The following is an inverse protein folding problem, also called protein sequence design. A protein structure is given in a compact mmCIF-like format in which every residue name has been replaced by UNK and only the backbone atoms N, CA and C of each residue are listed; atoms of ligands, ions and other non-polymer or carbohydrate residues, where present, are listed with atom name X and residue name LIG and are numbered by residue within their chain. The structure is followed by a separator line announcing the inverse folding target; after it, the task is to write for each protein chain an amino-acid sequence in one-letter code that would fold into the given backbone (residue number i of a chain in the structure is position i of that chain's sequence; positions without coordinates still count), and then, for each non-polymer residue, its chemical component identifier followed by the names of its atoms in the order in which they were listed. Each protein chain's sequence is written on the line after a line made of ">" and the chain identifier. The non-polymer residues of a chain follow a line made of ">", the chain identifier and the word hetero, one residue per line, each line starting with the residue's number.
data_IF_856197539779
#
_entry.id   IF_856197539779
#
_cell.length_a   1.000
_cell.length_b   1.000
_cell.length_c   1.000
_cell.angle_alpha   90.00
_cell.angle_beta   90.00
_cell.angle_gamma   90.00
#
_symmetry.space_group_name_H-M   'P 1'
#
loop_
_entity.id
_entity.type
_entity.pdbx_description
1 polymer ?
#
# COMPACT_ATOMS: atom_id res chain seq x y z
N UNK A 1 10.59 0.99 -6.01
CA UNK A 1 9.90 -0.23 -5.85
C UNK A 1 9.17 -0.81 -6.86
N UNK A 2 7.94 -0.42 -7.32
CA UNK A 2 6.82 -0.61 -8.15
C UNK A 2 7.34 -1.24 -9.30
N UNK A 3 8.62 -0.54 -9.59
CA UNK A 3 9.03 -1.11 -11.26
C UNK A 3 10.21 -2.51 -10.77
N UNK A 4 10.33 -2.54 -9.55
CA UNK A 4 11.15 -3.69 -9.43
C UNK A 4 10.13 -5.22 -9.20
N UNK A 5 8.83 -4.76 -8.52
CA UNK A 5 7.78 -5.41 -8.62
C UNK A 5 7.18 -6.26 -10.10
N UNK A 6 6.98 -5.54 -10.74
CA UNK A 6 6.65 -5.59 -12.12
C UNK A 6 7.86 -6.21 -12.91
N UNK A 7 8.76 -6.05 -12.73
CA UNK A 7 9.83 -7.08 -13.48
C UNK A 7 10.16 -8.24 -12.97
N UNK A 8 9.50 -8.44 -11.64
CA UNK A 8 9.51 -9.98 -11.18
C UNK A 8 8.13 -10.66 -11.40
N UNK A 9 7.67 -9.64 -12.05
CA UNK A 9 6.18 -10.61 -12.37
C UNK A 9 5.27 -10.56 -11.89
N UNK A 10 4.95 -9.20 -10.54
CA UNK A 10 4.28 -8.77 -9.68
C UNK A 10 3.53 -8.36 -10.39
N UNK A 11 2.09 -8.28 -10.45
CA UNK A 11 1.00 -7.26 -10.78
C UNK A 11 1.06 -5.91 -9.36
N UNK A 12 0.89 -5.13 -9.74
CA UNK A 12 1.28 -3.96 -8.65
C UNK A 12 -0.67 -2.73 -9.31
N UNK A 13 -1.23 -2.87 -8.22
CA UNK A 13 -2.51 -1.92 -8.16
C UNK A 13 -2.08 -0.97 -7.36
N UNK A 14 -2.59 0.37 -7.66
CA UNK A 14 -2.46 1.69 -7.23
C UNK A 14 -3.67 2.34 -7.06
N UNK A 15 -4.37 2.86 -5.50
CA UNK A 15 -5.52 3.71 -6.04
C UNK A 15 -4.69 4.98 -6.74
N UNK A 16 -5.80 5.42 -7.42
CA UNK A 16 -5.81 6.67 -8.35
C UNK A 16 -5.84 7.80 -7.84
N UNK A 17 -6.02 8.41 -6.51
CA UNK A 17 -5.85 9.45 -5.66
C UNK A 17 -4.35 9.54 -5.45
N UNK A 18 -3.76 8.02 -5.27
CA UNK A 18 -2.20 8.08 -4.74
C UNK A 18 -1.06 8.27 -6.21
N UNK A 19 -1.72 7.72 -7.35
CA UNK A 19 -1.19 7.88 -8.02
C UNK A 19 -0.64 8.93 -9.38
N UNK A 20 -1.40 10.32 -8.66
CA UNK A 20 -1.31 11.13 -8.97
C UNK A 20 -0.08 12.19 -8.87
N UNK A 21 0.41 11.90 -7.95
CA UNK A 21 1.98 12.54 -7.51
C UNK A 21 2.87 11.38 -7.92
N UNK A 22 3.20 10.26 -8.42
CA UNK A 22 3.99 9.14 -8.63
C UNK A 22 4.11 8.71 -10.07
N UNK A 23 5.70 8.98 -10.43
CA UNK A 23 6.01 8.13 -11.62
C UNK A 23 5.42 6.81 -11.79
N UNK A 24 4.44 6.69 -11.98
CA UNK A 24 4.42 4.78 -12.65
C UNK A 24 3.89 4.43 -13.81
N UNK A 25 5.12 3.24 -13.86
CA UNK A 25 4.84 2.31 -15.15
C UNK A 25 3.31 2.40 -15.54
N UNK A 26 2.76 2.06 -16.83
CA UNK A 26 2.00 2.16 -17.72
C UNK A 26 1.25 0.97 -17.12
N UNK A 27 2.10 -0.30 -16.69
CA UNK A 27 1.71 -1.80 -16.69
C UNK A 27 0.65 -1.91 -15.20
N UNK A 28 0.91 -0.58 -14.22
CA UNK A 28 0.50 -0.56 -13.04
C UNK A 28 -0.89 -0.30 -13.00
N UNK A 29 -2.00 -1.24 -12.34
CA UNK A 29 -3.48 -1.30 -12.57
C UNK A 29 -4.07 0.06 -11.51
N UNK A 30 -4.61 0.66 -12.32
CA UNK A 30 -5.39 1.83 -11.42
C UNK A 30 -6.77 1.96 -10.77
N UNK A 31 -6.78 1.85 -9.40
CA UNK A 31 -8.60 1.33 -9.03
C UNK A 31 -8.26 2.75 -8.21
N UNK A 32 -10.01 3.31 -8.29
CA UNK A 32 -11.02 4.31 -8.06
C UNK A 32 -10.86 4.31 -6.68
N UNK A 33 -11.55 3.78 -5.79
CA UNK A 33 -11.80 4.24 -4.64
C UNK A 33 -11.09 3.02 -3.43
N UNK A 34 -10.93 3.69 -2.50
CA UNK A 34 -10.54 2.93 -1.44
C UNK A 34 -11.26 1.96 -0.92
N UNK A 35 -11.65 0.86 -1.20
CA UNK A 35 -12.31 0.04 -0.43
C UNK A 35 -11.97 -1.11 -0.32
N UNK A 36 -11.91 -1.75 0.47
CA UNK A 36 -11.70 -3.41 1.21
C UNK A 36 -11.41 -4.05 -0.53
N UNK A 37 -13.00 -4.03 -1.05
CA UNK A 37 -12.98 -4.73 -2.31
C UNK A 37 -11.67 -4.78 -3.42
N UNK A 38 -11.21 -3.23 -3.17
CA UNK A 38 -9.94 -2.98 -3.87
C UNK A 38 -8.67 -4.11 -3.78
N UNK A 39 -8.59 -4.84 -2.54
CA UNK A 39 -7.40 -5.95 -2.65
C UNK A 39 -8.29 -7.06 -3.00
N UNK A 40 -9.62 -7.32 -3.64
CA UNK A 40 -10.04 -9.06 -4.50
C UNK A 40 -8.89 -9.77 -5.38
N UNK A 41 -8.31 -10.24 -4.68
CA UNK A 41 -7.40 -11.00 -5.76
C UNK A 41 -5.94 -10.58 -5.29
N UNK A 42 -5.62 -9.50 -4.28
CA UNK A 42 -4.48 -9.25 -4.13
C UNK A 42 -3.97 -10.04 -2.74
N UNK A 43 -2.67 -10.32 -3.00
CA UNK A 43 -2.13 -11.34 -1.99
C UNK A 43 -1.25 -10.77 -1.21
N UNK A 44 -0.95 -9.28 -0.82
CA UNK A 44 -0.06 -8.59 -0.29
C UNK A 44 -0.40 -7.02 -0.34
N UNK A 45 -1.05 -6.62 0.96
CA UNK A 45 -0.74 -5.27 0.49
C UNK A 45 0.33 -4.12 1.58
N UNK A 46 0.63 -3.38 0.54
CA UNK A 46 2.02 -2.61 0.97
C UNK A 46 1.39 -1.47 1.12
N UNK A 47 1.62 -0.72 2.31
CA UNK A 47 1.27 0.91 2.83
C UNK A 47 2.56 1.40 3.62
N UNK A 48 2.95 2.69 2.71
CA UNK A 48 3.72 3.45 3.05
C UNK A 48 3.28 4.98 3.28
N UNK A 49 4.10 4.72 4.03
CA UNK A 49 3.60 6.31 5.20
C UNK A 49 4.12 6.36 6.76
N UNK A 50 3.29 7.13 7.55
CA UNK A 50 3.32 7.25 8.83
C UNK A 50 2.34 6.22 9.80
N UNK A 51 1.96 6.47 10.97
CA UNK A 51 1.18 5.81 11.82
C UNK A 51 -0.44 5.91 11.18
N UNK A 52 -0.63 7.03 10.69
CA UNK A 52 -2.33 7.30 10.55
C UNK A 52 -2.69 6.49 8.95
N UNK A 53 -1.65 6.06 8.34
CA UNK A 53 -1.69 5.09 6.75
C UNK A 53 -1.62 4.14 7.36
N UNK A 54 -0.51 3.74 8.70
CA UNK A 54 -0.66 2.03 8.64
C UNK A 54 -1.82 1.55 9.10
N UNK A 55 -2.02 2.61 10.27
CA UNK A 55 -3.60 2.04 11.30
C UNK A 55 -4.88 2.09 9.83
N UNK A 56 -5.19 2.86 9.02
CA UNK A 56 -5.39 2.97 7.89
C UNK A 56 -5.58 1.94 6.98
N UNK A 57 -4.25 0.86 6.61
CA UNK A 57 -3.93 -0.05 6.32
C UNK A 57 -4.80 -1.22 6.98
N UNK A 58 -4.36 -1.22 7.96
CA UNK A 58 -4.65 -2.47 8.35
C UNK A 58 -6.15 -2.57 9.14
N UNK A 59 -7.12 -1.57 8.67
CA UNK A 59 -8.49 -1.86 8.71
C UNK A 59 -8.58 -2.33 7.56
N UNK A 60 -8.44 -2.25 6.13
CA UNK A 60 -7.84 -3.11 4.80
C UNK A 60 -7.59 -4.52 4.79
N UNK A 61 -6.31 -4.02 5.70
CA UNK A 61 -6.08 -5.75 5.87
C UNK A 61 -7.46 -6.98 6.44
N UNK A 62 -7.93 -5.97 7.62
CA UNK A 62 -8.55 -6.60 8.81
C UNK A 62 -9.82 -7.29 8.05
N UNK A 63 -9.98 -6.14 7.15
CA UNK A 63 -11.44 -6.40 6.75
C UNK A 63 -11.47 -7.73 5.14
N UNK A 64 -10.09 -7.42 4.73
CA UNK A 64 -9.79 -8.16 3.25
C UNK A 64 -9.47 -9.59 3.02
N UNK A 65 -8.38 -10.09 5.08
CA UNK A 65 -7.76 -11.25 5.22
C UNK A 65 -6.46 -10.66 4.27
N UNK A 66 -6.01 -9.90 3.77
CA UNK A 66 -4.30 -9.73 2.76
C UNK A 66 -3.76 -9.31 3.94
N UNK A 67 -2.78 -10.14 3.75
CA UNK A 67 -1.72 -9.68 4.77
C UNK A 67 -0.72 -8.72 4.29
N UNK A 68 -0.25 -7.81 5.67
CA UNK A 68 0.02 -6.19 5.67
C UNK A 68 1.46 -6.23 5.95
N UNK A 69 2.35 -5.54 4.53
CA UNK A 69 3.53 -5.13 5.19
C UNK A 69 3.51 -3.58 4.87
N UNK A 70 3.61 -3.12 6.46
CA UNK A 70 3.55 -2.05 6.70
C UNK A 70 5.38 -1.15 6.74
N UNK A 71 5.34 -0.12 5.74
CA UNK A 71 6.45 0.70 5.50
C UNK A 71 6.76 1.80 6.03
N UNK A 72 7.24 1.98 7.78
CA UNK A 72 7.06 3.72 8.20
C UNK A 72 8.13 4.54 7.18
N UNK A 73 8.01 5.33 6.85
CA UNK A 73 8.65 6.12 5.77
C UNK A 73 9.15 7.54 6.60
N UNK A 74 8.91 7.39 7.67
CA UNK A 74 9.65 8.76 9.12
C UNK A 74 9.79 10.13 8.68
N UNK A 75 9.30 11.02 9.26
CA UNK A 75 10.57 11.62 9.83
C UNK A 75 10.24 11.30 11.26
N UNK A 76 11.92 11.00 11.84
CA UNK A 76 12.35 10.94 13.19
C UNK A 76 11.53 11.21 14.03
N UNK A 77 10.21 10.44 14.72
CA UNK A 77 9.23 10.79 15.67
C UNK A 77 7.60 10.33 15.33
N UNK A 78 6.94 8.89 15.63
CA UNK A 78 6.18 8.87 17.17
C UNK A 78 5.86 7.54 17.56
N UNK A 79 6.46 6.82 16.63
CA UNK A 79 6.29 4.84 17.00
C UNK A 79 7.36 4.34 16.95
N UNK A 80 8.39 4.45 17.25
CA UNK A 80 9.75 3.92 17.60
C UNK A 80 10.02 3.91 18.64
N UNK A 81 9.61 3.86 20.14
CA UNK A 81 10.14 4.00 21.30
C UNK A 81 8.75 2.94 22.33
N UNK A 82 8.97 1.70 22.44
CA UNK A 82 8.49 0.78 23.53
C UNK A 82 9.51 0.36 24.39
N UNK A 83 9.59 0.93 25.68
CA UNK A 83 10.61 0.57 26.72
C UNK A 83 9.57 -0.98 27.01
#
# INVERSE_FOLDING_TARGET
>A
MVGGLLRAGIGVRVLEAEARDLPLPGEVELVGEATPQCLDGCELLIVLGGDGTLLRGAEFARASGVPMLGVNLGRVGFLAEAE
#
